data_IF_830099606033
#
_entry.id   IF_830099606033
#
_cell.length_a   1.000
_cell.length_b   1.000
_cell.length_c   1.000
_cell.angle_alpha   90.00
_cell.angle_beta   90.00
_cell.angle_gamma   90.00
#
_symmetry.space_group_name_H-M   'P 1'
#
loop_
_entity.id
_entity.type
_entity.pdbx_description
1 polymer ?
#
# COMPACT_ATOMS: atom_id res chain seq x y z
N UNK A 1 -16.57 -1.27 0.08
CA UNK A 1 -15.75 -0.76 0.70
C UNK A 1 -14.58 -0.61 -0.18
N UNK A 2 -13.91 0.15 0.23
CA UNK A 2 -13.05 0.88 -0.93
C UNK A 2 -11.57 0.08 0.38
N UNK A 3 -10.54 -0.47 -0.72
CA UNK A 3 -9.29 -0.98 -0.04
C UNK A 3 -8.09 -1.25 -1.07
N UNK A 4 -7.08 -0.23 -0.31
CA UNK A 4 -6.02 0.35 -0.96
C UNK A 4 -4.43 -0.68 -0.24
N UNK A 5 -4.46 -1.48 -1.36
CA UNK A 5 -2.97 -3.13 -0.90
C UNK A 5 -1.87 -2.07 -1.34
N UNK A 6 -0.94 -1.70 -0.57
CA UNK A 6 0.16 -1.53 -0.81
C UNK A 6 1.03 -2.63 -0.54
N UNK A 7 1.70 -2.95 -1.88
CA UNK A 7 2.33 -4.22 -2.40
C UNK A 7 3.85 -4.03 -2.55
N UNK A 8 5.21 -4.78 -2.07
CA UNK A 8 6.10 -4.41 -2.61
C UNK A 8 6.22 -6.10 -2.80
N UNK A 9 6.99 -6.56 -3.93
CA UNK A 9 7.58 -7.59 -4.44
C UNK A 9 6.25 -8.71 -5.28
N UNK A 10 6.11 -10.12 -4.94
CA UNK A 10 5.88 -10.77 -5.32
C UNK A 10 4.66 -11.23 -4.45
N UNK A 11 5.34 -11.59 -3.44
CA UNK A 11 3.99 -11.74 -2.15
C UNK A 11 2.84 -11.17 -1.61
N UNK A 12 3.25 -9.64 -1.43
CA UNK A 12 1.99 -8.57 -1.54
C UNK A 12 1.06 -8.94 -2.51
N UNK A 13 2.03 -8.66 -3.72
CA UNK A 13 1.20 -9.09 -5.10
C UNK A 13 -0.30 -10.20 -5.38
N UNK A 14 0.46 -11.14 -4.82
CA UNK A 14 -0.59 -12.45 -4.62
C UNK A 14 -1.69 -12.55 -3.69
N UNK A 15 -1.27 -12.08 -2.19
CA UNK A 15 -2.56 -11.77 -1.81
C UNK A 15 -3.50 -10.73 -1.95
N UNK A 16 -2.79 -9.16 -2.50
CA UNK A 16 -3.71 -8.72 -3.14
C UNK A 16 -4.74 -9.00 -4.04
N UNK A 17 -3.70 -9.86 -5.42
CA UNK A 17 -4.69 -10.44 -6.28
C UNK A 17 -5.66 -11.83 -5.73
N UNK A 18 -5.53 -12.38 -4.39
CA UNK A 18 -6.40 -13.53 -3.99
C UNK A 18 -7.91 -12.88 -3.33
N UNK A 19 -7.28 -11.56 -2.75
CA UNK A 19 -8.57 -10.67 -2.11
C UNK A 19 -9.39 -10.56 -2.98
N UNK A 20 -8.71 -9.81 -4.51
CA UNK A 20 -9.24 -9.38 -5.34
C UNK A 20 -10.58 -10.10 -6.17
N UNK A 21 -9.63 -11.33 -6.02
CA UNK A 21 -10.57 -12.66 -7.11
C UNK A 21 -11.71 -12.86 -5.59
N UNK A 22 -11.96 -12.92 -4.44
CA UNK A 22 -12.51 -13.85 -3.34
C UNK A 22 -13.44 -12.59 -3.18
N UNK A 23 -13.51 -11.32 -3.42
CA UNK A 23 -14.22 -10.17 -2.69
C UNK A 23 -15.60 -9.96 -2.95
N UNK A 24 -16.42 -9.40 -2.55
CA UNK A 24 -17.60 -9.57 -2.60
C UNK A 24 -17.90 -8.17 -3.79
N UNK A 25 -18.47 -8.52 -4.68
CA UNK A 25 -18.52 -7.49 -5.56
C UNK A 25 -18.87 -5.98 -5.36
N UNK A 26 -19.45 -5.64 -4.45
CA UNK A 26 -19.05 -4.30 -3.56
C UNK A 26 -18.06 -3.99 -3.20
N UNK A 27 -17.19 -4.46 -2.86
CA UNK A 27 -15.95 -3.60 -2.89
C UNK A 27 -14.56 -3.81 -4.01
N UNK A 28 -14.11 -2.67 -3.60
CA UNK A 28 -13.31 -1.75 -4.59
C UNK A 28 -11.60 -1.64 -4.37
N UNK A 29 -10.68 -3.24 -4.82
CA UNK A 29 -9.32 -3.37 -4.27
C UNK A 29 -8.83 -2.56 -5.24
N UNK A 30 -8.02 -1.71 -5.01
CA UNK A 30 -6.62 -1.08 -5.96
C UNK A 30 -5.34 -1.42 -4.88
N UNK A 31 -4.51 -1.31 -6.11
CA UNK A 31 -2.87 -1.45 -5.69
C UNK A 31 -1.88 -0.47 -5.46
N UNK A 32 -1.01 -0.58 -4.82
CA UNK A 32 -0.73 0.73 -5.20
C UNK A 32 1.11 -0.01 -4.50
N UNK A 33 2.26 0.12 -5.71
CA UNK A 33 3.31 -0.88 -5.24
C UNK A 33 4.27 0.38 -4.88
N UNK A 34 4.67 -0.13 -3.51
CA UNK A 34 6.24 0.73 -3.01
C UNK A 34 7.32 0.63 -3.52
N UNK A 35 8.20 1.59 -3.56
CA UNK A 35 9.89 1.70 -3.90
C UNK A 35 10.15 0.18 -3.73
N UNK A 36 11.12 -0.70 -4.67
CA UNK A 36 12.11 -2.35 -3.81
C UNK A 36 13.38 -1.66 -3.51
N UNK A 37 14.00 0.03 -3.91
CA UNK A 37 14.80 0.16 -2.93
C UNK A 37 14.47 1.73 -1.58
N UNK A 38 15.28 0.87 -0.54
CA UNK A 38 14.86 1.62 0.88
C UNK A 38 16.66 1.87 1.12
N UNK A 39 16.86 3.14 0.90
CA UNK A 39 18.40 3.37 2.31
C UNK A 39 18.13 2.81 3.52
N UNK A 40 19.59 2.18 3.88
CA UNK A 40 19.87 1.54 5.05
C UNK A 40 18.98 2.38 6.32
N UNK A 41 18.56 3.29 6.27
CA UNK A 41 18.04 4.55 7.60
C UNK A 41 17.40 5.53 6.51
N UNK A 42 15.68 5.57 6.48
CA UNK A 42 15.02 6.86 6.04
C UNK A 42 14.46 7.24 6.75
N UNK A 43 15.47 9.15 6.03
CA UNK A 43 15.35 9.58 7.11
C UNK A 43 14.12 10.31 6.70
N UNK A 44 13.72 10.16 5.54
CA UNK A 44 12.54 11.28 5.07
C UNK A 44 11.61 10.65 4.34
N UNK A 45 10.77 9.69 4.82
CA UNK A 45 9.58 8.63 4.22
C UNK A 45 8.83 9.33 3.48
N UNK A 46 8.56 10.76 3.58
CA UNK A 46 7.97 11.64 2.46
C UNK A 46 8.35 11.66 1.14
N UNK A 47 10.11 11.42 0.94
CA UNK A 47 10.06 11.27 -0.45
C UNK A 47 9.76 10.23 -1.27
N UNK A 48 8.95 8.88 -0.58
CA UNK A 48 8.95 7.92 -1.03
C UNK A 48 7.75 7.94 -1.25
N UNK A 49 6.93 8.49 -1.16
CA UNK A 49 4.96 9.07 -1.00
C UNK A 49 4.52 9.05 -2.34
N UNK A 50 3.50 8.49 -3.01
CA UNK A 50 3.01 8.87 -4.22
C UNK A 50 2.47 10.13 -4.06
N UNK A 51 2.30 11.06 -5.31
CA UNK A 51 1.67 12.43 -5.57
C UNK A 51 0.53 12.05 -5.10
N UNK A 52 -0.63 11.24 -4.97
CA UNK A 52 -1.58 11.07 -4.65
C UNK A 52 -2.47 9.84 -4.72
N UNK A 53 -3.30 9.05 -3.62
CA UNK A 53 -3.91 8.12 -3.10
C UNK A 53 -5.23 8.28 -3.85
N UNK A 54 -6.34 7.46 -4.52
CA UNK A 54 -7.68 7.30 -4.10
C UNK A 54 -7.89 7.22 -2.51
N UNK A 55 -8.93 7.59 -2.23
CA UNK A 55 -9.94 7.62 -0.86
C UNK A 55 -10.26 6.02 -0.96
N UNK A 56 -9.70 5.63 0.73
CA UNK A 56 -10.09 4.10 0.88
C UNK A 56 -10.48 4.00 2.15
N UNK A 57 -11.11 3.52 2.42
CA UNK A 57 -11.48 2.66 3.92
C UNK A 57 -10.82 1.88 4.64
N UNK A 58 -9.70 1.14 3.64
CA UNK A 58 -8.82 0.42 4.62
C UNK A 58 -7.76 0.62 4.02
N UNK A 59 -6.41 0.64 4.41
CA UNK A 59 -4.99 0.06 4.00
C UNK A 59 -4.97 -1.19 4.47
N UNK A 60 -4.11 -1.78 3.43
CA UNK A 60 -3.26 -3.27 3.71
C UNK A 60 -2.08 -2.66 3.16
N UNK A 61 -0.87 -3.11 4.47
CA UNK A 61 0.51 -2.83 4.23
C UNK A 61 0.83 -4.34 3.97
N UNK A 62 1.76 -4.76 2.71
CA UNK A 62 1.78 -5.79 2.24
C UNK A 62 3.30 -5.50 1.93
N UNK A 63 4.32 -5.19 2.45
CA UNK A 63 5.89 -4.87 1.94
C UNK A 63 6.29 -5.82 2.46
N UNK A 64 7.25 -5.98 1.43
CA UNK A 64 8.90 -7.37 2.27
C UNK A 64 10.05 -6.65 2.52
N UNK A 65 10.11 -5.17 2.73
CA UNK A 65 11.19 -4.12 3.47
C UNK A 65 10.53 -3.67 4.60
N UNK A 66 11.40 -3.57 5.07
CA UNK A 66 10.56 -2.73 6.68
C UNK A 66 10.82 -1.12 6.14
N UNK A 67 10.73 -0.55 5.23
CA UNK A 67 10.93 0.54 4.73
C UNK A 67 9.64 0.91 4.35
N UNK A 68 8.92 -0.16 3.79
CA UNK A 68 7.46 0.05 3.32
C UNK A 68 6.24 0.43 4.54
N UNK A 69 6.87 0.26 5.66
CA UNK A 69 5.99 0.29 6.84
C UNK A 69 6.46 1.62 7.40
N UNK A 70 7.31 2.36 7.34
CA UNK A 70 7.79 4.07 7.35
C UNK A 70 6.81 4.78 6.78
N UNK A 71 6.46 4.57 5.59
CA UNK A 71 5.49 5.16 4.86
C UNK A 71 4.07 4.73 5.12
N UNK A 72 3.38 4.36 6.07
CA UNK A 72 2.25 3.83 6.71
C UNK A 72 1.63 5.34 7.28
N UNK A 73 1.96 5.96 7.95
CA UNK A 73 1.66 6.72 8.49
C UNK A 73 0.88 8.04 7.61
N UNK A 74 1.83 8.75 6.17
CA UNK A 74 2.04 9.20 4.94
C UNK A 74 1.03 8.81 4.47
N UNK A 75 0.60 7.51 3.77
CA UNK A 75 0.14 6.85 2.81
C UNK A 75 -1.36 6.92 3.70
N UNK A 76 -1.71 6.97 4.72
CA UNK A 76 -2.93 7.04 5.38
C UNK A 76 -3.81 8.23 5.38
N UNK A 77 -2.52 9.04 5.14
CA UNK A 77 -3.13 10.57 5.23
C UNK A 77 -3.14 10.73 3.88
N UNK A 78 -2.77 10.35 2.51
CA UNK A 78 -3.16 10.72 1.03
C UNK A 78 -4.41 9.71 0.74
N UNK A 79 -4.51 8.78 1.72
CA UNK A 79 -5.25 7.88 1.16
C UNK A 79 -6.97 8.04 2.15
N UNK A 80 -6.76 9.07 3.22
CA UNK A 80 -7.82 9.25 4.24
C UNK A 80 -8.19 7.80 4.79
N UNK A 81 -7.48 6.85 4.61
CA UNK A 81 -7.76 5.82 5.61
C UNK A 81 -8.25 5.77 7.18
#
# INVERSE_FOLDING_TARGET
MRILAVVQGNYGKRIAGNINFHAPSSWKITTWTAPSYFPVIVEEPEEFLPLSLPETDLLLSLGENPGVAQLIPGLVKLSKA
#
